data_IF_427417587692
#
_entry.id   IF_427417587692
#
_cell.length_a   1.000
_cell.length_b   1.000
_cell.length_c   1.000
_cell.angle_alpha   90.00
_cell.angle_beta   90.00
_cell.angle_gamma   90.00
#
_symmetry.space_group_name_H-M   'P 1'
#
loop_
_entity.id
_entity.type
_entity.pdbx_description
1 polymer ?
#
# COMPACT_ATOMS: atom_id res chain seq x y z
N UNK A 1 -62.13 21.78 -2.16
CA UNK A 1 -61.96 21.28 -3.55
C UNK A 1 -61.44 21.85 -4.91
N UNK A 2 -61.84 23.04 -4.96
CA UNK A 2 -61.46 23.68 -6.32
C UNK A 2 -59.86 24.05 -6.46
N UNK A 3 -59.65 24.22 -4.75
CA UNK A 3 -57.99 24.65 -4.66
C UNK A 3 -56.68 23.30 -5.02
N UNK A 4 -57.89 22.56 -4.70
CA UNK A 4 -56.94 20.90 -4.91
C UNK A 4 -56.65 21.05 -6.36
N UNK A 5 -57.51 21.09 -7.08
CA UNK A 5 -58.14 20.78 -8.50
C UNK A 5 -57.23 21.48 -9.15
N UNK A 6 -57.15 22.90 -8.81
CA UNK A 6 -56.27 24.11 -9.43
C UNK A 6 -54.85 24.66 -9.50
N UNK A 7 -54.77 24.20 -8.19
CA UNK A 7 -53.20 24.41 -7.91
C UNK A 7 -52.91 23.76 -6.38
N UNK A 8 -52.48 22.22 -6.76
CA UNK A 8 -52.05 21.19 -6.21
C UNK A 8 -51.18 21.19 -5.39
N UNK A 9 -50.04 21.65 -6.13
CA UNK A 9 -48.76 22.21 -5.39
C UNK A 9 -49.21 23.23 -3.55
N UNK A 10 -49.89 24.24 -4.05
CA UNK A 10 -49.93 25.55 -3.13
C UNK A 10 -51.40 24.13 -2.16
N UNK A 11 -51.97 23.87 -2.67
CA UNK A 11 -52.58 22.97 -1.63
C UNK A 11 -51.70 22.22 -0.34
N UNK A 12 -51.39 21.17 -1.32
CA UNK A 12 -50.32 20.00 -0.69
C UNK A 12 -49.25 20.80 0.45
N UNK A 13 -48.64 22.12 0.08
CA UNK A 13 -47.76 22.89 1.04
C UNK A 13 -48.76 23.31 2.32
N UNK A 14 -49.79 24.09 2.22
CA UNK A 14 -50.65 24.33 2.99
C UNK A 14 -51.33 23.09 3.79
N UNK A 15 -51.58 21.93 3.72
CA UNK A 15 -52.02 21.10 3.81
C UNK A 15 -51.08 20.30 4.81
N UNK A 16 -49.61 20.41 4.38
CA UNK A 16 -48.82 19.71 5.21
C UNK A 16 -48.29 21.03 6.60
N UNK A 17 -48.89 22.15 6.10
CA UNK A 17 -48.19 22.91 7.24
C UNK A 17 -49.17 23.08 8.17
N UNK A 18 -50.63 23.03 7.82
CA UNK A 18 -51.34 22.52 8.44
C UNK A 18 -51.65 21.21 9.72
N UNK A 19 -50.48 20.18 8.95
CA UNK A 19 -50.68 19.20 9.86
C UNK A 19 -49.17 19.29 10.79
N UNK A 20 -48.23 20.08 10.43
CA UNK A 20 -47.66 20.23 11.40
C UNK A 20 -47.57 20.82 12.79
N UNK A 21 -48.25 22.15 12.09
CA UNK A 21 -49.26 22.99 13.12
C UNK A 21 -49.77 22.51 14.39
N UNK A 22 -50.51 21.47 13.79
CA UNK A 22 -51.71 20.93 14.89
C UNK A 22 -51.11 20.15 15.30
N UNK A 23 -50.11 18.98 14.61
CA UNK A 23 -49.00 17.90 15.52
C UNK A 23 -47.92 18.68 16.48
N UNK A 24 -47.52 19.69 16.32
CA UNK A 24 -46.85 20.26 17.06
C UNK A 24 -47.53 20.70 18.51
N UNK A 25 -48.61 21.17 18.25
CA UNK A 25 -49.36 21.24 19.43
C UNK A 25 -50.59 19.76 20.23
N UNK A 26 -50.71 19.34 19.65
CA UNK A 26 -50.67 17.99 20.06
C UNK A 26 -50.13 17.03 20.76
N UNK A 27 -48.79 17.14 20.68
CA UNK A 27 -47.66 16.16 20.80
C UNK A 27 -46.70 17.24 21.61
N UNK A 28 -47.33 18.23 21.97
CA UNK A 28 -46.37 19.15 22.73
C UNK A 28 -45.40 18.45 24.26
N UNK A 29 -46.28 17.90 24.94
CA UNK A 29 -45.88 16.97 26.09
C UNK A 29 -45.21 16.33 26.01
N UNK A 30 -45.13 15.63 24.85
CA UNK A 30 -44.09 14.19 24.19
C UNK A 30 -42.96 15.12 23.89
N UNK A 31 -42.75 15.89 23.77
CA UNK A 31 -41.90 16.37 22.80
C UNK A 31 -41.09 17.26 23.73
N UNK A 32 -41.47 17.71 25.09
CA UNK A 32 -41.00 18.80 26.16
C UNK A 32 -40.56 17.15 27.05
N UNK A 33 -40.92 15.96 27.41
CA UNK A 33 -40.39 14.97 27.93
C UNK A 33 -39.46 13.78 27.69
N UNK A 34 -39.78 13.64 26.13
CA UNK A 34 -38.99 12.46 25.11
C UNK A 34 -37.39 12.06 25.84
N UNK A 35 -37.07 13.22 26.04
CA UNK A 35 -35.26 13.06 26.34
C UNK A 35 -35.24 13.86 27.73
N UNK A 36 -34.20 14.33 28.39
CA UNK A 36 -33.62 15.17 29.51
C UNK A 36 -33.84 16.76 29.48
N UNK A 37 -33.88 17.05 28.05
CA UNK A 37 -34.39 18.34 27.73
C UNK A 37 -34.97 18.03 26.67
N UNK A 38 -36.06 19.57 26.55
CA UNK A 38 -37.34 19.44 25.44
C UNK A 38 -36.80 19.93 24.11
N UNK A 39 -36.95 19.18 23.02
CA UNK A 39 -36.92 19.31 21.69
C UNK A 39 -36.96 20.69 21.49
N UNK A 40 -35.93 21.23 20.91
CA UNK A 40 -36.14 22.37 19.95
C UNK A 40 -37.15 22.12 18.51
N UNK A 41 -37.74 23.76 18.46
CA UNK A 41 -39.03 23.82 17.19
C UNK A 41 -38.52 22.96 16.43
N UNK A 42 -37.59 23.06 15.47
CA UNK A 42 -36.54 22.43 14.71
C UNK A 42 -36.90 21.24 14.51
N UNK A 43 -36.41 20.23 15.51
CA UNK A 43 -36.42 18.94 16.37
C UNK A 43 -37.65 18.60 16.31
N UNK A 44 -38.47 19.16 16.89
CA UNK A 44 -39.95 18.65 16.92
C UNK A 44 -40.69 18.50 15.20
N UNK A 45 -40.49 19.81 14.39
CA UNK A 45 -40.79 19.55 13.33
C UNK A 45 -40.29 18.41 12.50
N UNK A 46 -38.66 17.88 12.25
CA UNK A 46 -38.05 16.90 12.12
C UNK A 46 -38.58 15.25 12.59
N UNK A 47 -39.10 15.49 13.83
CA UNK A 47 -40.09 14.29 14.33
C UNK A 47 -41.29 13.95 13.47
N UNK A 48 -41.95 15.65 13.09
CA UNK A 48 -43.31 15.29 12.28
C UNK A 48 -43.78 15.24 10.99
N UNK A 49 -42.80 15.83 10.64
CA UNK A 49 -42.46 15.45 8.71
C UNK A 49 -42.75 14.34 8.37
N UNK A 50 -43.36 14.05 7.35
CA UNK A 50 -44.16 12.67 7.41
C UNK A 50 -43.87 12.87 6.15
N UNK A 51 -43.07 12.88 5.04
CA UNK A 51 -42.88 12.27 3.89
C UNK A 51 -42.11 11.27 3.86
N UNK A 52 -42.15 10.36 2.54
CA UNK A 52 -41.64 8.84 2.44
C UNK A 52 -39.80 9.10 2.80
N UNK A 53 -39.37 10.16 2.50
CA UNK A 53 -37.66 10.09 2.83
C UNK A 53 -37.41 11.41 3.21
N UNK A 54 -37.06 11.48 4.85
CA UNK A 54 -36.21 12.77 5.47
C UNK A 54 -34.99 12.80 5.33
N UNK A 55 -34.19 13.52 4.95
CA UNK A 55 -32.94 13.81 5.26
C UNK A 55 -32.87 15.20 6.31
N UNK A 56 -31.93 14.48 7.39
CA UNK A 56 -31.89 16.16 8.29
C UNK A 56 -30.38 15.80 8.40
N UNK A 57 -30.16 17.09 7.97
CA UNK A 57 -28.42 18.15 8.13
C UNK A 57 -28.44 18.50 9.58
N UNK A 58 -27.29 17.79 10.30
CA UNK A 58 -27.50 18.00 11.63
C UNK A 58 -25.75 18.05 11.51
N UNK A 59 -25.27 19.32 12.89
CA UNK A 59 -24.01 19.58 13.08
C UNK A 59 -23.81 18.52 13.99
N UNK A 60 -22.10 18.79 14.40
CA UNK A 60 -22.05 17.87 16.04
C UNK A 60 -22.35 18.23 17.13
N UNK A 61 -23.43 18.09 18.23
CA UNK A 61 -23.67 18.32 19.26
C UNK A 61 -25.04 18.95 19.34
N UNK A 62 -25.79 18.82 17.99
CA UNK A 62 -27.11 19.60 17.66
C UNK A 62 -28.20 18.82 18.35
N UNK A 63 -28.05 17.28 18.96
CA UNK A 63 -29.17 16.00 19.45
C UNK A 63 -29.49 15.46 17.99
N UNK A 64 -28.35 14.83 17.44
CA UNK A 64 -29.24 14.16 16.14
C UNK A 64 -30.37 13.00 16.33
N UNK A 65 -29.63 12.53 17.89
CA UNK A 65 -29.79 11.05 18.28
C UNK A 65 -31.33 11.21 18.75
N UNK A 66 -31.47 12.41 19.91
CA UNK A 66 -32.47 12.91 20.45
C UNK A 66 -33.63 13.31 19.45
N UNK A 67 -33.27 13.71 18.12
CA UNK A 67 -34.23 13.90 17.16
C UNK A 67 -34.53 12.38 16.63
N UNK A 68 -34.20 11.76 16.58
CA UNK A 68 -34.42 10.21 16.54
C UNK A 68 -35.34 9.53 16.97
N UNK A 69 -34.95 9.78 18.54
CA UNK A 69 -35.75 9.18 19.57
C UNK A 69 -37.08 10.04 19.48
N UNK A 70 -37.09 11.00 19.40
CA UNK A 70 -38.34 11.96 18.92
C UNK A 70 -39.20 11.57 18.31
N UNK A 71 -38.74 11.12 17.06
CA UNK A 71 -39.52 10.53 15.74
C UNK A 71 -40.11 9.23 15.68
N UNK A 72 -39.32 8.65 16.79
CA UNK A 72 -39.50 7.20 16.83
C UNK A 72 -40.71 7.24 17.95
N UNK A 73 -40.68 8.07 18.96
CA UNK A 73 -41.87 8.13 19.87
C UNK A 73 -42.70 9.16 19.22
N UNK A 74 -43.07 9.89 18.61
CA UNK A 74 -43.79 10.46 18.03
C UNK A 74 -44.81 9.44 16.73
N UNK A 75 -44.02 8.64 16.44
CA UNK A 75 -44.44 7.81 15.49
C UNK A 75 -45.28 6.44 16.05
N UNK A 76 -45.43 6.25 17.24
CA UNK A 76 -45.61 5.46 17.91
C UNK A 76 -46.83 5.33 19.04
N UNK A 77 -46.54 7.10 19.09
CA UNK A 77 -47.69 7.56 19.91
C UNK A 77 -48.80 8.34 19.21
N UNK A 78 -48.47 8.64 17.75
CA UNK A 78 -49.17 8.93 17.26
C UNK A 78 -50.07 7.32 16.52
N UNK A 79 -49.51 6.58 16.76
CA UNK A 79 -50.74 4.98 16.47
C UNK A 79 -50.00 5.04 14.17
N UNK A 80 -48.58 5.97 13.75
CA UNK A 80 -48.55 5.59 12.82
C UNK A 80 -47.74 4.41 11.83
N UNK A 81 -47.09 3.73 13.72
CA UNK A 81 -46.66 2.62 13.07
C UNK A 81 -45.96 2.01 14.64
N UNK A 82 -46.41 0.93 14.33
CA UNK A 82 -45.69 -0.30 15.67
C UNK A 82 -44.51 -0.27 16.40
N UNK A 83 -44.14 -0.29 17.20
CA UNK A 83 -42.72 -1.01 17.64
C UNK A 83 -41.95 -1.63 16.53
N UNK A 84 -42.43 -2.52 16.78
CA UNK A 84 -42.21 -4.06 15.72
C UNK A 84 -41.84 -3.41 14.30
N UNK A 85 -42.10 -2.88 13.89
CA UNK A 85 -42.36 -2.06 12.28
C UNK A 85 -41.22 -0.91 12.16
N UNK A 86 -40.54 -0.60 13.03
CA UNK A 86 -39.24 0.32 13.03
C UNK A 86 -37.40 -0.13 13.47
N UNK A 87 -37.06 0.05 12.12
CA UNK A 87 -35.80 -0.67 12.06
C UNK A 87 -34.96 0.76 12.61
N UNK A 88 -34.18 0.69 13.25
CA UNK A 88 -33.10 1.64 13.56
C UNK A 88 -31.56 1.20 13.12
N UNK A 89 -30.99 1.93 12.16
CA UNK A 89 -29.43 1.38 12.02
C UNK A 89 -28.92 2.47 13.10
N UNK A 90 -27.78 1.61 12.86
CA UNK A 90 -26.43 2.71 13.67
C UNK A 90 -25.41 1.66 13.14
N UNK A 91 -24.04 2.62 13.07
CA UNK A 91 -22.48 2.27 12.57
C UNK A 91 -21.62 1.60 13.82
N UNK A 92 -22.04 1.78 15.38
CA UNK A 92 -21.40 1.16 16.17
C UNK A 92 -22.61 0.52 17.42
N UNK A 93 -22.17 -0.83 17.16
CA UNK A 93 -22.86 -1.50 18.23
C UNK A 93 -23.42 -0.61 19.42
N UNK A 94 -22.77 0.17 20.20
CA UNK A 94 -22.90 0.40 21.28
C UNK A 94 -23.95 1.84 21.14
N UNK A 95 -24.07 2.52 20.10
CA UNK A 95 -25.00 3.26 19.71
C UNK A 95 -26.13 2.94 19.44
N UNK A 96 -25.95 1.47 18.89
CA UNK A 96 -27.53 0.31 18.54
C UNK A 96 -28.13 0.70 20.28
N UNK A 97 -27.28 -0.16 20.88
CA UNK A 97 -27.46 -0.38 22.28
C UNK A 97 -28.34 1.04 23.03
N UNK A 98 -27.72 2.09 22.97
CA UNK A 98 -28.04 2.78 23.70
C UNK A 98 -29.25 3.84 22.93
N UNK A 99 -29.71 3.62 21.68
CA UNK A 99 -30.95 4.03 21.38
C UNK A 99 -32.15 2.99 21.74
N UNK A 100 -31.36 1.75 21.96
CA UNK A 100 -32.73 0.69 22.37
C UNK A 100 -33.03 1.31 23.80
N UNK A 101 -31.99 1.08 24.52
CA UNK A 101 -32.22 1.34 26.07
C UNK A 101 -32.95 2.74 26.09
N UNK A 102 -32.33 3.69 25.56
CA UNK A 102 -33.65 5.21 25.65
C UNK A 102 -34.58 4.88 25.31
N UNK A 103 -35.32 4.73 24.41
CA UNK A 103 -36.70 4.19 23.74
C UNK A 103 -37.14 3.07 24.82
N UNK A 104 -36.54 1.77 25.31
CA UNK A 104 -37.30 1.20 26.62
C UNK A 104 -37.71 1.38 27.50
N UNK A 105 -36.18 2.09 28.08
CA UNK A 105 -36.02 2.41 29.85
C UNK A 105 -37.13 3.91 29.80
N UNK A 106 -36.39 4.83 28.74
CA UNK A 106 -37.39 6.19 29.54
C UNK A 106 -38.90 6.44 28.77
N UNK A 107 -39.16 5.51 27.46
CA UNK A 107 -40.30 6.04 26.76
C UNK A 107 -41.23 4.89 27.33
N UNK A 108 -41.08 3.60 27.57
CA UNK A 108 -41.74 2.30 27.99
C UNK A 108 -41.82 2.17 25.97
N UNK A 109 -41.65 2.48 25.07
CA UNK A 109 -41.60 1.55 24.04
C UNK A 109 -40.75 0.28 23.79
N UNK A 110 -41.18 -0.72 23.57
CA UNK A 110 -40.76 -2.02 23.71
C UNK A 110 -40.87 -2.73 21.79
N UNK A 111 -40.10 -3.05 21.76
CA UNK A 111 -40.23 -4.34 20.51
C UNK A 111 -39.93 -3.74 19.37
N UNK A 112 -38.61 -2.70 19.30
CA UNK A 112 -38.13 -1.94 18.17
C UNK A 112 -37.21 -2.72 18.25
N UNK A 113 -36.55 -3.05 16.83
CA UNK A 113 -35.25 -3.39 16.07
C UNK A 113 -34.57 -2.26 15.87
N UNK A 114 -33.27 -2.00 16.94
CA UNK A 114 -31.75 -1.33 16.74
C UNK A 114 -30.69 -2.54 16.65
N UNK A 115 -30.46 -2.18 15.33
CA UNK A 115 -29.16 -2.95 14.82
C UNK A 115 -27.79 -2.08 14.23
N UNK A 116 -26.67 -2.94 14.24
CA UNK A 116 -25.60 -2.14 12.79
C UNK A 116 -25.93 -2.82 11.46
N UNK A 117 -25.31 -1.83 10.86
CA UNK A 117 -25.72 -2.40 9.20
C UNK A 117 -24.99 -4.48 8.72
N UNK A 118 -23.96 -4.15 9.66
CA UNK A 118 -23.41 -5.49 9.54
C UNK A 118 -24.08 -6.35 9.96
N UNK A 119 -25.22 -6.28 11.30
CA UNK A 119 -25.53 -7.25 12.27
C UNK A 119 -27.19 -7.68 11.36
N UNK A 120 -27.67 -6.58 10.91
CA UNK A 120 -28.62 -6.48 10.04
C UNK A 120 -28.92 -7.81 8.58
N UNK A 121 -27.11 -7.06 7.92
CA UNK A 121 -26.72 -7.73 6.97
C UNK A 121 -26.60 -9.36 7.43
N UNK A 122 -26.38 -10.02 8.11
CA UNK A 122 -25.56 -11.38 8.71
C UNK A 122 -27.54 -12.01 9.01
N UNK A 123 -28.03 -11.36 9.61
CA UNK A 123 -29.64 -11.72 9.88
C UNK A 123 -30.24 -12.18 8.52
N UNK A 124 -29.98 -10.89 7.99
CA UNK A 124 -30.72 -11.50 6.23
C UNK A 124 -29.96 -12.47 5.45
N UNK A 125 -28.70 -12.66 5.39
CA UNK A 125 -28.06 -13.49 4.84
C UNK A 125 -28.41 -15.15 5.19
N UNK A 126 -28.40 -15.31 6.98
CA UNK A 126 -29.05 -16.65 7.80
C UNK A 126 -30.18 -16.70 7.29
N UNK A 127 -31.47 -15.96 6.95
CA UNK A 127 -32.68 -16.22 6.64
C UNK A 127 -32.80 -16.73 5.26
N UNK A 128 -32.06 -16.25 4.36
CA UNK A 128 -32.11 -16.12 3.15
C UNK A 128 -31.42 -17.57 2.80
N UNK A 129 -30.45 -18.34 3.42
CA UNK A 129 -29.56 -19.13 3.19
C UNK A 129 -29.38 -20.31 4.22
N UNK A 130 -29.79 -21.29 3.47
CA UNK A 130 -30.13 -23.03 4.30
C UNK A 130 -28.81 -23.50 5.25
N UNK A 131 -27.76 -23.09 4.65
CA UNK A 131 -26.44 -23.35 5.23
C UNK A 131 -25.40 -21.90 5.48
N UNK A 132 -25.16 -20.98 6.28
CA UNK A 132 -24.37 -19.80 6.36
C UNK A 132 -23.17 -20.30 6.56
N UNK A 133 -22.53 -19.87 5.22
CA UNK A 133 -21.17 -20.40 4.80
C UNK A 133 -20.13 -19.69 5.82
N UNK A 134 -19.72 -20.59 6.69
CA UNK A 134 -18.88 -20.12 7.41
C UNK A 134 -17.69 -19.34 7.24
N UNK A 135 -17.57 -18.11 7.74
CA UNK A 135 -16.47 -16.94 6.91
C UNK A 135 -15.32 -17.95 7.47
N UNK A 136 -14.41 -17.90 6.78
CA UNK A 136 -13.08 -18.66 7.01
C UNK A 136 -11.98 -17.62 8.18
N UNK A 137 -11.57 -18.23 9.24
CA UNK A 137 -11.05 -17.64 10.11
C UNK A 137 -9.71 -16.76 9.41
N UNK A 138 -9.40 -17.06 8.06
CA UNK A 138 -8.36 -16.68 7.94
C UNK A 138 -9.34 -14.89 7.36
N UNK A 139 -10.32 -14.66 7.26
CA UNK A 139 -10.80 -13.35 6.57
C UNK A 139 -10.91 -12.15 7.49
N UNK A 140 -10.73 -13.13 8.94
CA UNK A 140 -10.86 -11.96 10.02
C UNK A 140 -9.42 -12.22 11.12
N UNK A 141 -8.66 -13.07 10.86
CA UNK A 141 -7.32 -13.35 11.74
C UNK A 141 -6.34 -13.31 10.22
N UNK A 142 -5.53 -12.13 10.35
CA UNK A 142 -4.33 -11.54 9.67
C UNK A 142 -3.27 -12.60 10.06
N UNK A 143 -2.68 -12.87 10.96
CA UNK A 143 -1.54 -13.66 11.28
C UNK A 143 -2.33 -15.42 10.11
N UNK A 144 -2.93 -15.34 10.65
CA UNK A 144 -3.33 -17.30 10.06
C UNK A 144 -3.24 -16.82 8.63
N UNK A 145 -3.94 -15.76 8.35
CA UNK A 145 -3.95 -15.29 6.53
C UNK A 145 -2.42 -15.34 6.19
N UNK A 146 -1.87 -14.86 6.52
CA UNK A 146 -0.47 -14.57 6.60
C UNK A 146 0.66 -15.61 6.34
N UNK A 147 0.35 -16.86 7.09
CA UNK A 147 1.10 -17.79 7.74
C UNK A 147 0.63 -18.81 6.67
N UNK A 148 -0.72 -19.04 6.38
CA UNK A 148 -1.52 -19.60 5.06
C UNK A 148 -0.24 -19.38 3.58
N UNK A 149 -0.13 -18.07 2.90
CA UNK A 149 0.20 -17.46 2.25
C UNK A 149 1.41 -17.47 2.04
N UNK A 150 2.44 -17.48 3.13
CA UNK A 150 3.55 -17.97 3.39
C UNK A 150 4.02 -19.77 3.17
N UNK A 151 2.79 -20.22 3.47
CA UNK A 151 2.98 -21.83 3.49
C UNK A 151 3.27 -22.04 1.91
N UNK A 152 1.85 -21.73 1.24
CA UNK A 152 1.89 -21.59 -0.33
C UNK A 152 3.11 -20.96 -1.00
N UNK A 153 3.41 -19.84 -0.57
CA UNK A 153 4.68 -19.02 -1.31
C UNK A 153 5.85 -20.48 -1.16
N UNK A 154 6.11 -21.03 -0.06
CA UNK A 154 7.30 -21.33 0.18
C UNK A 154 6.92 -23.27 -0.26
N UNK A 155 5.84 -23.35 -0.46
CA UNK A 155 5.87 -24.94 -1.43
C UNK A 155 5.95 -24.41 -2.92
N UNK A 156 5.40 -23.46 -3.05
CA UNK A 156 5.55 -23.35 -4.93
C UNK A 156 6.78 -22.81 -5.33
N UNK A 157 8.10 -22.18 -4.37
CA UNK A 157 9.20 -22.30 -4.60
C UNK A 157 9.86 -23.43 -4.54
N UNK A 158 9.56 -25.00 -4.60
CA UNK A 158 9.81 -25.90 -4.74
C UNK A 158 9.73 -26.48 -6.29
N UNK A 159 9.02 -25.23 -7.10
CA UNK A 159 8.18 -25.93 -8.04
C UNK A 159 9.41 -24.96 -9.24
N UNK A 160 9.86 -25.67 -10.31
CA UNK A 160 11.52 -25.14 -10.85
C UNK A 160 11.39 -23.87 -11.79
N UNK A 161 9.66 -24.30 -12.94
CA UNK A 161 8.98 -23.09 -13.17
C UNK A 161 8.80 -21.81 -12.58
N UNK A 162 7.92 -21.92 -11.15
CA UNK A 162 7.97 -20.72 -10.33
C UNK A 162 9.23 -20.27 -9.53
N UNK A 163 10.29 -21.07 -9.57
CA UNK A 163 11.54 -20.38 -9.11
C UNK A 163 12.26 -19.22 -10.05
N UNK A 164 12.38 -20.01 -11.11
CA UNK A 164 12.98 -19.45 -11.97
C UNK A 164 11.94 -17.78 -12.44
N UNK A 165 10.70 -17.44 -12.34
CA UNK A 165 9.90 -16.57 -12.79
C UNK A 165 10.22 -15.95 -10.95
N UNK A 166 10.76 -16.50 -10.01
CA UNK A 166 10.61 -15.59 -9.13
C UNK A 166 12.24 -14.74 -8.79
N UNK A 167 12.98 -15.69 -9.48
CA UNK A 167 14.43 -15.10 -9.32
C UNK A 167 14.19 -13.91 -10.29
N UNK A 168 13.87 -13.95 -11.41
CA UNK A 168 13.31 -13.14 -12.88
C UNK A 168 12.95 -11.67 -12.43
N UNK A 169 11.75 -12.14 -11.40
CA UNK A 169 10.92 -10.82 -10.56
C UNK A 169 12.01 -10.06 -9.71
N UNK A 170 12.99 -10.88 -8.61
CA UNK A 170 13.76 -9.89 -7.87
C UNK A 170 15.03 -9.30 -8.82
N UNK A 171 15.25 -10.33 -9.86
CA UNK A 171 16.24 -9.25 -10.66
C UNK A 171 15.83 -8.13 -11.26
N UNK A 172 14.78 -8.09 -11.71
CA UNK A 172 14.21 -6.92 -12.69
C UNK A 172 13.58 -5.97 -12.10
N UNK A 173 12.93 -6.12 -10.72
CA UNK A 173 11.68 -5.53 -10.02
C UNK A 173 12.08 -5.38 -8.26
N UNK A 174 12.76 -6.12 -7.75
CA UNK A 174 13.16 -5.63 -6.18
C UNK A 174 13.55 -4.28 -5.95
N UNK A 175 13.85 -3.54 -6.52
CA UNK A 175 13.99 -2.15 -6.67
C UNK A 175 13.07 -1.19 -7.66
N UNK A 176 12.73 0.08 -7.38
CA UNK A 176 11.99 1.22 -8.63
C UNK A 176 13.30 1.25 -8.68
N UNK A 177 13.59 1.26 -9.76
CA UNK A 177 14.89 2.10 -10.83
C UNK A 177 14.79 3.43 -11.59
N UNK A 178 15.29 4.55 -11.44
CA UNK A 178 15.62 5.61 -11.57
C UNK A 178 16.99 5.92 -12.22
N UNK A 179 17.36 6.59 -13.37
CA UNK A 179 18.05 6.68 -13.56
C UNK A 179 18.86 8.52 -13.17
N UNK A 180 19.84 7.92 -12.90
CA UNK A 180 20.97 9.34 -12.15
C UNK A 180 20.93 10.44 -12.62
N UNK A 181 21.01 10.37 -13.98
CA UNK A 181 20.47 11.83 -14.84
C UNK A 181 19.66 12.80 -14.36
N UNK A 182 18.13 12.14 -13.99
CA UNK A 182 17.05 12.76 -14.00
C UNK A 182 16.69 13.20 -12.39
N UNK A 183 18.08 13.39 -11.64
CA UNK A 183 18.09 14.09 -10.15
C UNK A 183 18.91 15.56 -10.26
N UNK A 184 18.39 16.35 -9.52
CA UNK A 184 18.95 17.82 -9.81
C UNK A 184 20.58 17.98 -8.92
N UNK A 185 20.86 16.97 -8.08
CA UNK A 185 22.24 16.73 -7.36
C UNK A 185 22.34 15.12 -6.93
N UNK A 186 23.76 14.64 -6.22
CA UNK A 186 24.52 13.68 -5.72
C UNK A 186 23.26 13.18 -4.31
N UNK A 187 23.14 14.38 -4.00
CA UNK A 187 22.75 14.04 -2.33
C UNK A 187 20.88 13.57 -2.60
N UNK A 188 20.39 14.17 -3.90
CA UNK A 188 19.25 13.93 -4.13
C UNK A 188 18.98 12.14 -4.54
N UNK A 189 20.03 11.93 -5.12
CA UNK A 189 19.92 10.83 -5.58
C UNK A 189 21.02 9.36 -4.58
N UNK A 190 21.61 9.97 -4.10
CA UNK A 190 22.00 9.22 -2.57
C UNK A 190 20.86 9.04 -1.56
N UNK A 191 20.16 10.01 -1.17
CA UNK A 191 19.03 9.83 -0.38
C UNK A 191 17.95 8.81 -1.07
N UNK A 192 17.55 9.05 -2.45
CA UNK A 192 17.04 8.17 -3.13
C UNK A 192 17.52 6.80 -2.93
N UNK A 193 18.78 6.18 -3.00
CA UNK A 193 19.23 4.84 -2.71
C UNK A 193 19.12 4.12 -1.32
N UNK A 194 19.27 5.42 -0.34
CA UNK A 194 19.11 5.01 1.30
C UNK A 194 17.10 4.82 1.54
N UNK A 195 16.42 5.80 0.92
CA UNK A 195 15.31 5.48 0.98
C UNK A 195 14.91 4.28 0.52
N UNK A 196 15.09 3.59 -0.10
CA UNK A 196 14.86 2.26 -1.21
C UNK A 196 15.51 1.53 -0.53
N UNK A 197 16.52 1.41 0.37
CA UNK A 197 17.11 0.30 0.73
C UNK A 197 18.15 -0.58 -0.56
N UNK A 198 18.30 0.13 -1.61
CA UNK A 198 18.95 0.11 -2.28
C UNK A 198 19.98 -1.65 -2.21
N UNK A 199 20.27 -2.59 -2.11
CA UNK A 199 20.81 -3.65 -1.74
C UNK A 199 21.53 -4.18 -3.02
N UNK A 200 22.76 -5.29 -2.64
CA UNK A 200 23.14 -6.25 -4.03
C UNK A 200 22.60 -7.54 -3.48
N UNK A 201 21.94 -8.96 -4.10
CA UNK A 201 21.47 -9.81 -3.33
C UNK A 201 22.44 -10.75 -2.54
N UNK A 202 23.62 -10.14 -2.02
CA UNK A 202 24.48 -10.19 -0.88
C UNK A 202 24.24 -9.36 -0.14
N UNK A 203 23.26 -8.33 0.03
CA UNK A 203 22.72 -7.46 0.76
C UNK A 203 23.89 -6.21 1.16
N UNK A 204 24.86 -6.64 0.40
CA UNK A 204 25.63 -5.19 0.67
C UNK A 204 24.81 -3.69 -0.40
N UNK A 205 25.24 -2.47 0.44
CA UNK A 205 24.72 -0.96 0.08
C UNK A 205 25.62 -0.74 -1.05
N UNK A 206 24.92 -0.38 -2.28
CA UNK A 206 25.94 0.21 -3.32
C UNK A 206 25.57 1.34 -3.78
N UNK A 207 26.24 1.81 -4.07
CA UNK A 207 26.02 3.56 -4.97
C UNK A 207 25.74 3.66 -5.83
N UNK A 208 24.71 3.13 -7.20
CA UNK A 208 24.28 2.76 -7.87
C UNK A 208 23.77 1.76 -8.25
N UNK A 209 22.91 1.65 -9.48
CA UNK A 209 21.86 0.26 -9.65
C UNK A 209 23.22 -0.15 -10.94
N UNK A 210 24.09 0.43 -11.70
CA UNK A 210 25.06 -0.21 -12.58
C UNK A 210 25.77 -0.87 -11.55
N UNK A 211 26.60 -0.71 -10.71
CA UNK A 211 26.77 -1.49 -9.44
C UNK A 211 26.22 -2.66 -8.48
N UNK A 212 25.09 -2.21 -8.48
CA UNK A 212 24.40 -3.73 -8.12
C UNK A 212 24.08 -4.11 -9.28
N UNK A 213 23.76 -4.42 -10.42
CA UNK A 213 23.38 -5.15 -11.97
C UNK A 213 24.54 -6.05 -11.66
N UNK A 214 26.16 -5.06 -11.77
CA UNK A 214 27.55 -5.84 -11.67
C UNK A 214 27.41 -6.43 -10.40
N UNK A 215 27.39 -6.50 -9.05
CA UNK A 215 27.88 -7.38 -7.89
C UNK A 215 26.78 -8.60 -8.26
N UNK A 216 25.53 -8.56 -8.57
CA UNK A 216 24.61 -9.33 -8.25
C UNK A 216 24.74 -10.42 -10.09
N UNK A 217 25.44 -9.76 -10.81
CA UNK A 217 25.85 -10.56 -11.86
C UNK A 217 26.89 -11.39 -11.36
N UNK A 218 28.43 -10.71 -10.63
CA UNK A 218 29.32 -11.76 -10.52
C UNK A 218 28.86 -12.46 -9.30
N UNK A 219 28.33 -12.01 -8.24
CA UNK A 219 27.63 -13.04 -7.35
C UNK A 219 27.19 -14.52 -8.23
N UNK A 220 26.21 -14.46 -9.13
CA UNK A 220 25.63 -14.97 -9.71
C UNK A 220 26.15 -16.28 -10.51
N UNK A 221 27.06 -15.44 -11.16
CA UNK A 221 28.19 -16.62 -11.90
C UNK A 221 29.67 -16.83 -11.08
N UNK A 222 29.05 -16.91 -9.54
CA UNK A 222 30.04 -17.90 -8.44
C UNK A 222 31.43 -17.25 -8.66
N UNK A 223 31.27 -15.54 -9.22
CA UNK A 223 32.84 -15.08 -8.76
C UNK A 223 32.70 -14.16 -8.06
N UNK A 224 34.02 -14.71 -6.70
CA UNK A 224 33.74 -13.79 -5.68
C UNK A 224 34.55 -12.39 -5.80
N UNK A 225 34.02 -11.27 -4.81
CA UNK A 225 34.68 -10.09 -5.08
C UNK A 225 34.45 -9.37 -3.79
N UNK A 226 35.00 -8.23 -3.48
CA UNK A 226 35.04 -7.64 -2.62
C UNK A 226 34.13 -6.01 -3.23
N UNK A 227 33.34 -5.51 -2.82
CA UNK A 227 32.78 -4.21 -2.92
C UNK A 227 34.08 -3.09 -2.81
N UNK A 228 34.31 -2.15 -3.25
CA UNK A 228 35.09 -0.43 -2.54
C UNK A 228 36.09 -1.38 -1.89
N UNK A 229 37.10 -1.99 -2.22
CA UNK A 229 38.14 -2.96 -1.54
C UNK A 229 39.36 -1.42 -1.59
N UNK A 230 39.93 -1.56 -0.67
CA UNK A 230 41.24 -0.61 -0.81
C UNK A 230 42.45 -1.20 -1.70
N UNK A 231 42.71 -0.49 -3.00
CA UNK A 231 43.77 -0.64 -3.29
C UNK A 231 44.86 -0.41 -3.34
N UNK A 232 45.52 -1.80 -2.41
CA UNK A 232 47.06 -2.37 -1.96
C UNK A 232 47.36 -3.16 -2.82
N UNK A 233 48.43 -2.14 -3.80
CA UNK A 233 49.47 -2.28 -4.40
C UNK A 233 50.72 -1.59 -3.62
N UNK A 234 52.46 -2.02 -4.09
CA UNK A 234 53.37 -1.66 -3.95
C UNK A 234 53.45 -0.14 -4.21
N UNK A 235 52.55 0.60 -4.83
CA UNK A 235 53.13 1.97 -5.93
C UNK A 235 52.73 2.93 -4.45
N UNK A 236 53.13 4.01 -3.71
CA UNK A 236 53.53 4.92 -3.34
C UNK A 236 52.40 5.77 -4.60
N UNK A 237 51.20 6.04 -4.20
CA UNK A 237 50.29 6.81 -5.18
C UNK A 237 50.43 8.43 -4.98
N UNK A 238 50.83 9.92 -5.37
CA UNK A 238 51.12 10.91 -4.76
C UNK A 238 49.51 11.68 -4.69
N UNK A 239 49.54 12.30 -3.36
CA UNK A 239 47.93 13.13 -3.41
C UNK A 239 46.97 12.88 -3.43
N UNK A 240 46.50 11.56 -3.39
CA UNK A 240 44.98 11.20 -3.43
C UNK A 240 44.68 10.42 -2.08
N UNK A 241 43.57 10.51 -1.04
CA UNK A 241 43.16 9.46 -0.22
C UNK A 241 43.35 8.16 -0.80
N UNK A 242 42.52 7.31 0.33
CA UNK A 242 42.72 5.57 -0.21
C UNK A 242 41.73 5.49 -1.25
N UNK A 243 42.50 4.85 -2.70
CA UNK A 243 41.70 4.63 -3.92
C UNK A 243 41.10 2.87 -3.57
N UNK A 244 39.81 3.33 -3.70
CA UNK A 244 38.82 1.70 -3.86
C UNK A 244 38.19 1.99 -4.75
N UNK A 245 38.81 1.23 -6.34
CA UNK A 245 37.70 0.70 -7.28
C UNK A 245 36.32 -0.19 -6.81
N UNK A 246 35.64 0.25 -7.62
CA UNK A 246 34.14 -0.24 -7.20
C UNK A 246 34.18 -1.62 -6.80
N UNK A 247 34.95 -3.11 -7.72
CA UNK A 247 34.72 -4.30 -7.59
C UNK A 247 36.35 -4.81 -7.23
N UNK A 248 36.92 -5.26 -6.81
CA UNK A 248 38.14 -6.15 -7.22
C UNK A 248 38.15 -7.86 -6.75
N UNK A 249 38.02 -8.51 -7.38
CA UNK A 249 38.27 -9.77 -8.34
C UNK A 249 39.74 -10.72 -7.35
N UNK A 250 39.59 -11.06 -6.04
CA UNK A 250 40.98 -11.41 -5.84
C UNK A 250 41.77 -12.71 -6.34
N UNK A 251 40.85 -13.30 -6.98
CA UNK A 251 40.99 -15.04 -7.53
C UNK A 251 41.68 -14.68 -8.80
N UNK A 252 41.21 -13.57 -9.08
CA UNK A 252 41.73 -12.81 -10.66
C UNK A 252 43.05 -11.83 -10.72
N UNK A 253 42.88 -11.53 -9.72
CA UNK A 253 43.58 -10.19 -10.08
C UNK A 253 43.27 -9.03 -10.52
N UNK A 254 41.94 -9.14 -10.95
CA UNK A 254 41.22 -7.87 -11.41
C UNK A 254 40.58 -6.78 -11.11
N UNK A 255 40.31 -5.55 -11.37
CA UNK A 255 39.34 -4.33 -10.81
C UNK A 255 38.80 -3.64 -11.80
N UNK A 256 37.10 -3.48 -11.05
CA UNK A 256 36.24 -3.23 -12.06
C UNK A 256 36.10 -2.06 -11.80
N UNK A 257 35.48 -1.00 -12.40
CA UNK A 257 35.43 0.13 -12.22
C UNK A 257 33.85 0.88 -13.14
N UNK A 258 33.02 1.31 -12.31
CA UNK A 258 31.58 1.84 -13.22
C UNK A 258 31.63 3.20 -13.63
N UNK A 259 32.06 3.45 -14.53
CA UNK A 259 31.63 4.67 -14.80
C UNK A 259 30.33 5.37 -15.24
N UNK A 260 29.82 6.29 -14.63
CA UNK A 260 28.63 7.03 -14.73
C UNK A 260 28.60 7.95 -15.96
N UNK A 261 28.98 7.87 -16.60
CA UNK A 261 28.74 8.57 -18.16
C UNK A 261 28.37 8.05 -19.57
N UNK A 262 27.44 8.57 -20.57
CA UNK A 262 26.63 8.52 -21.18
C UNK A 262 27.37 8.11 -22.38
N UNK A 263 27.02 7.88 -23.97
CA UNK A 263 27.43 7.81 -24.61
C UNK A 263 28.40 8.43 -25.56
N UNK A 264 28.17 9.54 -25.06
CA UNK A 264 29.06 10.85 -25.72
C UNK A 264 30.15 11.59 -24.41
N UNK A 265 30.44 10.32 -23.24
CA UNK A 265 31.35 10.73 -22.25
C UNK A 265 30.56 11.96 -21.41
N UNK A 266 29.28 12.00 -21.53
CA UNK A 266 28.57 13.37 -20.53
C UNK A 266 28.40 12.95 -19.23
N UNK A 267 28.60 13.27 -18.29
CA UNK A 267 27.95 12.86 -16.85
C UNK A 267 26.57 13.40 -16.17
N UNK A 268 26.34 13.36 -15.11
CA UNK A 268 24.86 13.31 -14.62
C UNK A 268 24.93 15.15 -14.75
N UNK A 269 24.00 15.89 -14.70
CA UNK A 269 24.12 17.45 -15.01
C UNK A 269 24.84 17.99 -13.32
N UNK A 270 24.60 17.63 -12.23
CA UNK A 270 25.32 18.27 -11.53
C UNK A 270 27.08 17.29 -10.82
N UNK A 271 27.31 16.67 -11.74
CA UNK A 271 28.47 16.27 -11.89
C UNK A 271 29.69 16.78 -12.28
N UNK A 272 31.00 17.84 -12.22
CA UNK A 272 31.51 18.26 -13.40
C UNK A 272 32.05 17.56 -14.16
N UNK A 273 31.90 17.99 -15.56
CA UNK A 273 32.19 16.97 -16.68
C UNK A 273 33.82 16.48 -16.32
N UNK A 274 34.73 17.59 -16.71
CA UNK A 274 35.91 17.51 -16.91
C UNK A 274 37.30 17.04 -15.83
N UNK A 275 36.48 17.28 -14.46
CA UNK A 275 36.62 16.52 -13.17
C UNK A 275 36.83 15.52 -13.00
N UNK A 276 35.39 14.87 -13.09
CA UNK A 276 35.10 13.60 -13.86
C UNK A 276 36.06 12.77 -14.45
N UNK A 277 36.39 13.02 -15.81
CA UNK A 277 37.45 12.62 -16.93
C UNK A 277 38.60 12.72 -16.38
N UNK A 278 38.66 13.79 -15.78
CA UNK A 278 40.53 13.70 -15.22
C UNK A 278 40.43 12.39 -14.08
N UNK A 279 39.58 12.49 -12.97
CA UNK A 279 39.07 11.46 -12.32
C UNK A 279 39.70 10.15 -13.15
N UNK A 280 38.79 9.97 -14.14
CA UNK A 280 38.90 8.40 -14.58
C UNK A 280 40.27 8.17 -15.17
N UNK A 281 41.05 9.26 -15.84
CA UNK A 281 42.40 8.65 -16.56
C UNK A 281 43.40 8.69 -15.37
N UNK A 282 43.18 9.34 -14.50
CA UNK A 282 44.00 9.25 -13.07
C UNK A 282 43.90 7.39 -12.66
N UNK A 283 42.52 6.63 -12.81
CA UNK A 283 42.08 5.60 -12.44
C UNK A 283 43.11 4.71 -12.97
N UNK A 284 42.70 4.94 -14.62
CA UNK A 284 43.43 4.49 -15.52
C UNK A 284 45.12 4.30 -15.31
N UNK A 285 45.58 5.61 -15.25
CA UNK A 285 46.94 5.48 -14.99
C UNK A 285 47.80 4.94 -13.73
N UNK A 286 46.18 4.95 -12.61
CA UNK A 286 46.90 4.22 -11.03
C UNK A 286 47.18 2.56 -11.53
N UNK A 287 46.45 2.16 -12.32
CA UNK A 287 46.62 0.53 -12.62
C UNK A 287 47.47 -0.20 -13.88
N UNK A 288 47.90 1.04 -14.86
CA UNK A 288 48.79 0.78 -15.49
C UNK A 288 50.17 0.91 -14.72
N UNK A 289 50.18 1.65 -13.79
CA UNK A 289 51.36 2.11 -13.04
C UNK A 289 51.50 0.72 -11.97
N UNK A 290 50.33 0.27 -11.59
CA UNK A 290 50.00 -1.16 -10.31
C UNK A 290 50.69 -2.20 -11.60
N UNK A 291 50.56 -1.95 -12.84
CA UNK A 291 50.27 -3.54 -13.78
C UNK A 291 49.17 -4.61 -13.41
N UNK A 292 48.17 -3.80 -12.76
CA UNK A 292 47.00 -4.22 -12.94
C UNK A 292 46.34 -4.59 -13.78
N UNK A 293 45.43 -5.27 -14.01
CA UNK A 293 44.41 -5.54 -15.01
C UNK A 293 42.76 -4.95 -14.16
N UNK A 294 42.44 -3.72 -15.06
CA UNK A 294 41.16 -3.09 -15.11
C UNK A 294 39.99 -3.61 -16.34
N UNK A 295 39.01 -3.86 -15.98
CA UNK A 295 37.59 -3.49 -16.16
C UNK A 295 36.72 -2.50 -16.48
N UNK A 296 36.58 -2.03 -17.52
CA UNK A 296 35.53 -0.71 -17.28
C UNK A 296 34.52 -0.99 -17.72
N UNK A 297 33.29 -0.14 -17.17
CA UNK A 297 31.77 -0.70 -17.42
C UNK A 297 31.35 0.98 -17.72
N UNK A 298 29.82 1.11 -18.15
CA UNK A 298 29.81 2.84 -18.36
C UNK A 298 28.19 2.56 -17.95
N UNK A 299 27.65 3.90 -17.70
CA UNK A 299 25.96 4.01 -17.70
C UNK A 299 25.27 3.84 -18.75
N UNK A 300 25.94 4.38 -19.90
CA UNK A 300 25.19 3.97 -21.43
C UNK A 300 24.82 2.62 -21.82
N UNK A 301 26.13 1.82 -21.11
CA UNK A 301 25.66 0.39 -21.18
C UNK A 301 24.37 -0.70 -20.45
N UNK A 302 23.78 0.36 -19.20
CA UNK A 302 22.99 -0.05 -18.85
C UNK A 302 21.68 0.71 -19.33
N UNK A 303 21.82 2.07 -19.47
CA UNK A 303 20.79 2.56 -20.38
C UNK A 303 20.67 1.74 -21.55
N UNK A 304 21.50 1.16 -22.35
CA UNK A 304 21.24 0.27 -23.57
C UNK A 304 20.74 -1.30 -23.47
N UNK A 305 20.69 -1.65 -22.17
CA UNK A 305 20.97 -2.52 -21.52
C UNK A 305 21.83 -4.02 -22.23
N UNK A 306 22.57 -3.80 -22.32
CA UNK A 306 24.29 -4.21 -22.77
C UNK A 306 25.01 -4.27 -21.62
N UNK A 307 24.68 -3.61 -20.85
CA UNK A 307 26.06 -3.68 -19.02
C UNK A 307 26.32 -5.22 -18.88
N UNK A 308 25.42 -6.38 -18.79
CA UNK A 308 26.06 -7.49 -18.14
C UNK A 308 26.48 -8.31 -19.67
N UNK A 309 25.93 -8.35 -20.57
CA UNK A 309 26.72 -8.78 -21.89
C UNK A 309 27.82 -8.39 -22.22
N UNK A 310 28.39 -7.08 -21.92
CA UNK A 310 29.78 -6.31 -22.29
C UNK A 310 30.00 -6.49 -21.32
N UNK A 311 29.81 -6.82 -19.78
CA UNK A 311 30.67 -7.41 -18.87
C UNK A 311 30.94 -8.71 -18.53
N UNK A 312 30.43 -9.69 -18.92
CA UNK A 312 30.32 -11.08 -19.15
C UNK A 312 31.45 -11.24 -20.46
N UNK A 313 31.51 -10.20 -21.57
CA UNK A 313 32.71 -10.74 -22.56
C UNK A 313 33.51 -10.03 -22.32
N UNK A 314 33.69 -8.79 -21.84
CA UNK A 314 35.02 -8.27 -21.03
C UNK A 314 35.96 -9.62 -19.89
N UNK A 315 35.03 -10.14 -18.69
CA UNK A 315 35.52 -11.18 -18.06
C UNK A 315 36.14 -12.31 -18.67
N UNK A 316 35.30 -12.92 -19.24
CA UNK A 316 35.55 -13.94 -20.04
C UNK A 316 37.03 -13.65 -21.08
N UNK A 317 37.10 -12.69 -21.95
CA UNK A 317 38.19 -12.21 -22.27
C UNK A 317 40.21 -12.18 -21.48
N UNK A 318 39.62 -12.01 -20.39
CA UNK A 318 40.61 -11.50 -18.98
C UNK A 318 40.75 -12.72 -18.35
N UNK A 319 40.26 -13.82 -18.79
CA UNK A 319 40.65 -14.98 -18.49
C UNK A 319 39.80 -15.80 -17.22
N UNK A 320 38.41 -14.88 -17.05
CA UNK A 320 37.63 -15.36 -15.85
C UNK A 320 36.15 -16.44 -16.33
N UNK A 321 36.85 -17.44 -14.99
CA UNK A 321 35.48 -18.38 -15.37
C UNK A 321 34.35 -18.36 -14.88
N UNK A 322 32.86 -18.72 -15.61
CA UNK A 322 31.64 -18.08 -14.58
C UNK A 322 31.77 -19.92 -14.26
N UNK A 323 30.84 -19.51 -13.60
CA UNK A 323 30.12 -20.96 -12.87
C UNK A 323 28.94 -20.55 -12.15
N UNK A 324 27.73 -20.34 -13.10
CA UNK A 324 26.61 -20.10 -12.47
C UNK A 324 26.14 -20.67 -11.06
N UNK A 325 25.79 -20.07 -9.99
CA UNK A 325 25.73 -20.74 -8.90
C UNK A 325 23.80 -21.25 -9.26
N UNK A 326 23.45 -22.34 -8.45
CA UNK A 326 22.19 -22.91 -8.50
C UNK A 326 20.82 -22.01 -8.27
N UNK A 327 19.77 -22.23 -8.56
CA UNK A 327 18.82 -21.11 -8.60
C UNK A 327 18.48 -20.87 -6.57
N UNK A 328 18.49 -22.59 -6.35
CA UNK A 328 18.41 -22.32 -4.70
C UNK A 328 19.30 -21.11 -4.05
N UNK A 329 20.54 -21.14 -4.11
CA UNK A 329 21.92 -20.62 -3.82
C UNK A 329 21.50 -19.24 -3.23
N UNK A 330 20.89 -18.86 -4.85
CA UNK A 330 20.54 -17.39 -4.75
C UNK A 330 19.13 -17.42 -3.96
N UNK A 331 18.18 -18.16 -4.01
CA UNK A 331 16.96 -17.54 -3.23
C UNK A 331 17.14 -17.73 -1.68
N UNK A 332 18.40 -18.76 -1.20
CA UNK A 332 18.61 -18.75 0.50
C UNK A 332 19.37 -17.41 0.52
N UNK A 333 19.92 -16.85 -0.34
CA UNK A 333 20.54 -15.68 0.07
C UNK A 333 19.90 -14.32 0.19
N UNK A 334 19.02 -14.73 -0.41
CA UNK A 334 17.18 -13.68 -0.77
C UNK A 334 16.99 -13.57 0.56
N UNK A 335 16.58 -14.64 1.14
CA UNK A 335 15.97 -15.48 1.96
C UNK A 335 16.83 -14.69 3.12
N UNK A 336 17.79 -15.14 3.48
CA UNK A 336 18.52 -14.77 4.36
C UNK A 336 18.80 -13.05 4.64
N UNK A 337 18.57 -11.93 3.56
CA UNK A 337 18.39 -10.65 3.54
C UNK A 337 17.23 -10.22 3.69
N UNK A 338 15.83 -11.15 3.89
CA UNK A 338 14.70 -10.90 4.29
C UNK A 338 13.62 -10.40 3.02
N UNK A 339 14.14 -10.32 2.31
CA UNK A 339 13.73 -9.93 0.55
C UNK A 339 12.28 -11.01 0.39
N UNK A 340 12.62 -12.31 0.30
CA UNK A 340 11.85 -13.36 0.37
C UNK A 340 10.49 -13.05 1.63
N UNK A 341 10.63 -12.76 2.65
CA UNK A 341 10.22 -12.41 3.83
C UNK A 341 8.87 -11.71 3.61
N UNK A 342 9.50 -10.25 2.97
CA UNK A 342 8.90 -9.16 2.78
C UNK A 342 7.87 -9.44 1.68
N UNK A 343 8.38 -10.46 0.43
CA UNK A 343 7.91 -10.93 -0.80
C UNK A 343 6.72 -11.09 -0.35
N UNK A 344 6.02 -12.53 0.62
CA UNK A 344 5.14 -12.98 1.13
C UNK A 344 4.38 -12.37 1.87
N UNK A 345 4.73 -10.79 2.94
CA UNK A 345 3.78 -9.79 3.37
C UNK A 345 3.16 -9.45 1.95
N UNK A 346 3.41 -8.54 1.04
CA UNK A 346 3.43 -7.87 -0.27
C UNK A 346 2.42 -9.02 -0.61
N UNK A 347 2.28 -9.82 -1.08
CA UNK A 347 1.72 -11.33 -1.62
C UNK A 347 -0.17 -11.45 -0.61
N UNK A 348 0.19 -11.54 0.85
CA UNK A 348 -0.80 -11.32 1.43
C UNK A 348 -1.73 -10.12 1.44
N UNK A 349 -0.75 -9.23 1.60
CA UNK A 349 -1.53 -7.78 1.16
C UNK A 349 -2.50 -7.60 0.10
N UNK A 350 -1.44 -8.51 -1.60
CA UNK A 350 -2.28 -7.96 -2.67
C UNK A 350 -3.17 -8.99 -2.66
N UNK A 351 -3.83 -9.94 -2.08
CA UNK A 351 -4.99 -10.87 -1.55
C UNK A 351 -6.05 -10.18 -1.00
N UNK A 352 -5.93 -9.02 -0.20
CA UNK A 352 -6.34 -8.23 0.20
C UNK A 352 -6.81 -7.46 -0.31
N UNK A 353 -6.01 -6.36 -1.13
CA UNK A 353 -6.60 -5.50 -2.16
C UNK A 353 -7.43 -6.31 -3.52
N UNK A 354 -7.26 -7.24 -3.80
CA UNK A 354 -7.99 -7.59 -5.15
C UNK A 354 -9.66 -8.34 -4.39
N UNK A 355 -9.29 -8.59 -3.46
CA UNK A 355 -10.35 -8.85 -2.27
C UNK A 355 -11.58 -7.84 -2.75
N UNK A 356 -11.11 -6.45 -2.41
CA UNK A 356 -11.68 -5.19 -2.21
C UNK A 356 -11.90 -4.56 -3.29
N UNK A 357 -11.19 -4.46 -4.50
CA UNK A 357 -11.15 -4.54 -5.58
C UNK A 357 -12.57 -4.93 -6.63
N UNK A 358 -13.03 -6.17 -5.78
CA UNK A 358 -13.80 -7.06 -6.88
C UNK A 358 -13.51 -7.71 -7.91
N UNK A 359 -12.05 -8.02 -7.98
CA UNK A 359 -11.79 -7.93 -9.36
C UNK A 359 -11.80 -9.31 -9.71
N UNK A 360 -11.99 -9.70 -10.62
CA UNK A 360 -12.45 -11.49 -11.52
C UNK A 360 -10.87 -12.03 -11.85
N UNK A 361 -10.85 -13.04 -11.92
CA UNK A 361 -9.70 -14.11 -12.91
C UNK A 361 -9.58 -13.39 -14.30
N UNK A 362 -11.15 -12.75 -14.89
CA UNK A 362 -10.63 -12.59 -16.66
C UNK A 362 -10.22 -10.53 -16.58
N UNK A 363 -9.99 -10.27 -15.44
CA UNK A 363 -9.53 -8.86 -15.02
C UNK A 363 -8.16 -8.36 -14.60
N UNK A 364 -7.10 -9.83 -14.76
CA UNK A 364 -5.81 -10.51 -14.16
C UNK A 364 -5.30 -10.81 -15.77
#
# INVERSE_FOLDING_TARGET
>A
MRDLTQHPEKWLERSRNAYVAHALVDYHDLFESVESSPLTTDQRKACIIDEDNNLILAGAGTGKTSTVIGRVAFLVNSGQAKPEEILLLAYGSKAAEELRERLESKLGIKGITAETFHRLGKCIVHKSEPDPAATSPMATDKALKAHFVNTVFEAKQRESEYRELLLSYFEQWLYPVRNPFDFNTLGEYYRFLQDNEIRTLKGEAVKGFGECDIANFLFKNGIEYKYEAVYNTAIRIQARGAYCPDFYLPDYGIYIEHFGTDRNGDTAPYIDRDQYHTDMEWKREVHKLGATKLIETFHYEKQEGVLLDALKKRLVNAGVRLDPLPPEAVLETLREFGAITRFAEILTDMLGLFRAANLNDQEL
#
